data_IF_394579108962
#
_entry.id   IF_394579108962
#
_cell.length_a   1.000
_cell.length_b   1.000
_cell.length_c   1.000
_cell.angle_alpha   90.00
_cell.angle_beta   90.00
_cell.angle_gamma   90.00
#
_symmetry.space_group_name_H-M   'P 1'
#
loop_
_entity.id
_entity.type
_entity.pdbx_description
1 polymer ?
#
# COMPACT_ATOMS: atom_id res chain seq x y z
N UNK A 1 13.17 1.95 18.22
CA UNK A 1 14.09 2.48 17.47
C UNK A 1 15.55 2.44 18.38
N UNK A 2 16.59 2.38 18.14
CA UNK A 2 17.96 3.02 18.40
C UNK A 2 18.71 3.41 17.67
N UNK A 3 19.76 4.23 17.65
CA UNK A 3 20.70 4.55 16.78
C UNK A 3 21.24 4.15 15.85
N UNK A 4 21.04 2.65 15.80
CA UNK A 4 21.08 2.17 14.63
C UNK A 4 19.77 2.11 13.48
N UNK A 5 18.97 2.32 14.18
CA UNK A 5 17.58 2.31 12.65
C UNK A 5 18.14 3.18 12.21
N UNK A 6 17.71 3.10 11.04
CA UNK A 6 17.68 3.79 9.60
C UNK A 6 16.24 3.75 8.55
N UNK A 7 15.64 3.08 8.66
CA UNK A 7 14.49 2.40 8.01
C UNK A 7 13.46 1.93 9.19
N UNK A 8 12.30 2.78 9.06
CA UNK A 8 10.86 1.64 9.65
C UNK A 8 10.30 1.76 8.36
N UNK A 9 9.88 0.40 8.06
CA UNK A 9 8.43 -0.22 7.35
C UNK A 9 7.55 -0.86 7.94
N UNK A 10 6.52 -0.58 7.65
CA UNK A 10 4.83 -0.69 8.30
C UNK A 10 4.02 -0.61 7.47
N UNK A 11 2.99 -1.65 7.76
CA UNK A 11 1.62 -1.29 7.08
C UNK A 11 0.69 -0.29 7.48
N UNK A 12 -0.20 0.62 6.57
CA UNK A 12 -0.77 1.71 7.21
C UNK A 12 -2.10 1.06 7.75
N UNK A 13 -2.52 -0.52 6.78
CA UNK A 13 -3.74 -1.01 7.25
C UNK A 13 -3.33 -2.73 7.71
N UNK A 14 -3.24 -3.36 8.25
CA UNK A 14 -3.00 -4.50 8.34
C UNK A 14 -3.55 -5.88 7.79
N UNK A 15 -3.42 -6.48 7.24
CA UNK A 15 -3.98 -6.98 6.56
C UNK A 15 -5.19 -8.32 6.95
N UNK A 16 -5.06 -8.62 8.17
CA UNK A 16 -5.75 -9.49 9.05
C UNK A 16 -6.63 -9.07 9.99
N UNK A 17 -5.90 -8.04 11.02
CA UNK A 17 -6.55 -7.89 12.19
C UNK A 17 -7.09 -6.27 11.75
N UNK A 18 -6.43 -5.79 10.49
CA UNK A 18 -7.37 -4.24 10.12
C UNK A 18 -6.78 -3.26 10.83
N UNK A 19 -6.02 -3.33 11.45
CA UNK A 19 -5.39 -2.18 12.50
C UNK A 19 -4.78 -0.98 11.86
N UNK A 20 -5.47 0.12 11.59
CA UNK A 20 -5.52 1.59 11.39
C UNK A 20 -4.08 2.00 11.96
N UNK A 21 -2.76 2.31 11.21
CA UNK A 21 -1.57 2.79 12.60
C UNK A 21 -1.76 4.40 12.06
N UNK A 22 -1.28 5.11 13.03
CA UNK A 22 -1.18 6.09 12.69
C UNK A 22 0.30 6.84 12.50
N UNK A 23 0.17 6.95 10.73
CA UNK A 23 1.53 6.78 9.72
C UNK A 23 2.16 7.96 9.90
N UNK A 24 1.17 9.44 10.19
CA UNK A 24 1.70 10.42 10.17
C UNK A 24 2.55 10.76 11.47
N UNK A 25 2.36 10.76 12.40
CA UNK A 25 2.46 10.65 14.13
C UNK A 25 3.92 9.80 13.68
N UNK A 26 4.02 8.72 13.04
CA UNK A 26 5.36 8.10 12.98
C UNK A 26 6.08 8.43 12.23
N UNK A 27 5.99 9.09 11.26
CA UNK A 27 6.59 9.84 10.41
C UNK A 27 7.46 10.95 11.32
N UNK A 28 6.68 11.74 11.40
CA UNK A 28 7.31 13.15 12.74
C UNK A 28 8.25 12.24 13.60
N UNK A 29 7.89 11.26 14.64
CA UNK A 29 9.09 10.72 14.88
C UNK A 29 10.37 9.87 14.42
N UNK A 30 9.99 9.55 13.79
CA UNK A 30 10.97 8.75 12.86
C UNK A 30 12.04 10.01 12.24
N UNK A 31 11.44 10.79 11.44
CA UNK A 31 12.15 12.42 11.00
C UNK A 31 12.83 13.00 11.92
N UNK A 32 12.46 13.58 13.31
CA UNK A 32 12.80 13.59 14.41
C UNK A 32 14.31 12.82 14.88
N UNK A 33 14.68 11.68 14.24
CA UNK A 33 15.20 10.96 14.74
C UNK A 33 16.61 10.50 13.41
N UNK A 34 15.84 11.26 12.08
CA UNK A 34 16.52 10.79 10.77
C UNK A 34 16.17 9.69 10.48
N UNK A 35 15.12 8.95 10.28
CA UNK A 35 14.67 7.51 10.04
C UNK A 35 13.94 8.13 8.79
N UNK A 36 13.87 7.32 7.88
CA UNK A 36 13.20 7.01 6.90
C UNK A 36 12.23 5.93 7.35
N UNK A 37 10.53 6.58 6.59
CA UNK A 37 8.95 5.54 6.65
C UNK A 37 9.18 5.22 5.92
N UNK A 38 9.19 3.91 5.14
CA UNK A 38 8.35 2.56 4.07
C UNK A 38 6.80 2.65 4.33
N UNK A 39 5.78 2.59 4.21
CA UNK A 39 4.81 2.24 3.84
C UNK A 39 4.21 1.18 2.75
N UNK A 40 3.66 0.25 3.69
CA UNK A 40 2.77 -0.97 2.85
C UNK A 40 1.37 0.09 2.77
N UNK A 41 0.80 0.26 1.41
CA UNK A 41 0.01 1.01 1.58
C UNK A 41 -1.39 0.02 0.99
N UNK A 42 -1.10 -1.09 0.71
CA UNK A 42 -1.87 -2.70 -0.17
C UNK A 42 -2.96 -2.58 0.78
N UNK A 43 -3.15 -1.82 1.84
CA UNK A 43 -5.02 -2.66 1.92
C UNK A 43 -5.12 -1.05 2.86
N UNK A 44 -4.94 0.19 3.00
CA UNK A 44 -5.49 1.38 2.97
C UNK A 44 -5.48 2.41 1.63
N UNK A 45 -4.79 2.31 0.33
CA UNK A 45 -4.95 3.10 -1.10
C UNK A 45 -6.30 2.54 -1.20
N UNK A 46 -6.52 1.34 -1.38
CA UNK A 46 -8.01 0.65 -1.67
C UNK A 46 -9.26 1.04 -1.44
N UNK A 47 -9.11 1.65 0.13
CA UNK A 47 -10.21 1.62 1.06
C UNK A 47 -10.44 2.48 1.51
N UNK A 48 -9.77 3.66 1.44
CA UNK A 48 -9.27 4.97 2.38
C UNK A 48 -8.82 5.77 1.06
N UNK A 49 -8.86 7.03 1.54
CA UNK A 49 -8.16 8.30 1.21
C UNK A 49 -6.95 8.30 1.96
N UNK A 50 -6.18 8.79 0.71
CA UNK A 50 -4.66 8.53 1.30
C UNK A 50 -4.45 9.61 0.50
N UNK A 51 -3.67 10.21 1.47
CA UNK A 51 -3.04 11.73 0.70
C UNK A 51 -1.03 11.70 1.61
N UNK A 52 -0.23 11.58 0.18
CA UNK A 52 1.06 11.55 1.15
C UNK A 52 1.63 12.75 1.21
N UNK A 53 1.27 14.00 0.88
CA UNK A 53 1.71 15.11 1.29
C UNK A 53 1.45 15.37 2.52
N UNK A 54 0.06 14.79 3.58
CA UNK A 54 -0.69 14.55 4.48
C UNK A 54 0.06 14.05 5.46
N UNK A 55 0.49 12.65 4.49
CA UNK A 55 1.33 11.73 5.44
C UNK A 55 2.25 11.93 5.88
N UNK A 56 3.23 12.42 5.00
CA UNK A 56 4.60 12.86 5.21
C UNK A 56 5.70 11.40 5.15
N UNK A 57 4.81 10.92 4.45
CA UNK A 57 6.06 9.44 4.28
C UNK A 57 6.94 9.49 2.90
N UNK A 58 7.86 9.19 3.47
CA UNK A 58 8.98 8.88 2.35
C UNK A 58 8.94 7.92 0.75
N UNK A 59 8.32 6.72 1.43
CA UNK A 59 7.88 5.76 0.68
C UNK A 59 6.61 5.06 1.03
N UNK A 60 6.06 5.12 -0.46
CA UNK A 60 4.44 4.31 -0.06
C UNK A 60 4.16 3.70 -1.63
N UNK A 61 4.01 1.97 -0.73
CA UNK A 61 3.87 1.17 -1.84
C UNK A 61 2.53 0.20 -1.66
N UNK A 62 1.78 0.12 -3.19
CA UNK A 62 0.55 -0.38 -3.32
C UNK A 62 0.51 -1.12 -4.33
N UNK A 63 -0.96 -2.26 -4.81
CA UNK A 63 -0.70 -2.91 -5.52
C UNK A 63 -2.18 -2.95 -6.06
N UNK A 64 -2.34 -2.74 -7.95
CA UNK A 64 -3.43 -2.01 -8.18
C UNK A 64 -4.62 -3.50 -8.19
N UNK A 65 -4.19 -4.55 -8.08
CA UNK A 65 -5.11 -5.45 -7.82
C UNK A 65 -6.34 -5.63 -7.09
N UNK A 66 -5.82 -5.00 -5.90
CA UNK A 66 -6.79 -4.93 -4.58
C UNK A 66 -7.29 -3.53 -4.59
N UNK A 67 -7.18 -2.65 -5.84
CA UNK A 67 -7.92 -1.27 -6.27
C UNK A 67 -8.69 -1.65 -7.72
N UNK A 68 -9.10 -2.65 -8.01
CA UNK A 68 -10.01 -3.59 -9.45
C UNK A 68 -8.98 -3.42 -10.54
N UNK A 69 -8.03 -2.67 -10.28
CA UNK A 69 -6.70 -3.15 -11.81
C UNK A 69 -6.34 -4.73 -11.32
N UNK A 70 -5.89 -4.41 -12.64
CA UNK A 70 -5.03 -5.88 -12.80
C UNK A 70 -3.95 -5.83 -12.07
N UNK A 71 -3.93 -7.78 -12.17
CA UNK A 71 -2.76 -8.34 -11.67
C UNK A 71 -1.30 -7.68 -12.44
N UNK A 72 0.00 -8.24 -11.71
CA UNK A 72 1.24 -7.84 -12.09
C UNK A 72 1.22 -6.10 -12.36
N UNK A 73 0.77 -5.18 -11.72
CA UNK A 73 0.83 -4.17 -11.69
C UNK A 73 1.12 -3.34 -10.03
N UNK A 74 2.00 -2.95 -9.98
CA UNK A 74 2.15 -2.00 -8.12
C UNK A 74 2.79 -0.61 -9.02
N UNK A 75 3.07 0.19 -7.93
CA UNK A 75 3.16 1.56 -7.59
C UNK A 75 3.88 1.80 -7.00
N UNK A 76 5.16 2.30 -6.80
CA UNK A 76 6.22 2.76 -5.57
C UNK A 76 6.31 4.45 -5.68
N UNK A 77 5.44 4.78 -4.47
CA UNK A 77 5.71 6.50 -4.38
C UNK A 77 7.30 6.61 -3.54
N UNK A 78 7.37 7.68 -4.06
CA UNK A 78 8.74 8.42 -3.37
C UNK A 78 9.11 9.97 -3.17
N UNK A 79 9.58 10.47 -2.19
CA UNK A 79 10.13 11.70 -2.49
C UNK A 79 10.87 11.99 -3.29
N UNK A 80 10.71 12.78 -4.42
CA UNK A 80 11.75 12.97 -5.27
C UNK A 80 13.05 13.00 -5.32
N UNK A 81 13.76 13.29 -3.97
CA UNK A 81 14.97 13.69 -3.23
C UNK A 81 15.79 12.17 -3.37
N UNK A 82 14.58 11.34 -2.32
CA UNK A 82 15.50 9.89 -2.05
C UNK A 82 15.22 8.92 -3.86
N UNK A 83 14.28 9.26 -4.10
CA UNK A 83 14.37 8.19 -5.53
C UNK A 83 15.30 8.26 -6.20
N UNK A 84 15.86 9.77 -6.85
CA UNK A 84 16.92 10.31 -7.34
C UNK A 84 18.57 9.57 -6.93
N UNK A 85 18.37 8.96 -5.38
CA UNK A 85 19.68 8.53 -4.57
C UNK A 85 19.28 7.30 -4.54
N UNK A 86 18.13 6.23 -4.69
CA UNK A 86 17.93 4.65 -5.46
C UNK A 86 18.63 4.35 -6.06
N UNK A 87 19.83 3.07 -6.25
CA UNK A 87 20.57 2.47 -7.23
C UNK A 87 19.14 1.43 -7.64
N UNK A 88 18.97 1.68 -8.94
CA UNK A 88 17.97 0.39 -9.33
C UNK A 88 18.64 -1.42 -9.40
N UNK A 89 17.62 -1.81 -8.53
CA UNK A 89 18.02 -3.35 -8.10
C UNK A 89 18.14 -4.04 -10.04
N UNK A 90 17.78 -3.99 -10.45
CA UNK A 90 17.59 -4.49 -12.26
C UNK A 90 18.11 -3.78 -12.78
N UNK A 91 18.76 -3.99 -14.25
CA UNK A 91 18.92 -3.04 -15.28
C UNK A 91 18.67 -3.45 -16.69
N UNK A 92 17.84 -3.03 -17.57
CA UNK A 92 16.79 -3.26 -18.62
C UNK A 92 17.02 -2.43 -19.35
N UNK A 93 16.22 -2.72 -20.74
CA UNK A 93 15.91 -2.00 -21.92
C UNK A 93 15.45 -0.46 -21.34
N UNK A 94 15.39 0.58 -22.11
CA UNK A 94 14.93 1.81 -21.97
C UNK A 94 15.10 2.64 -20.65
N UNK A 95 16.17 2.25 -20.18
CA UNK A 95 16.80 2.86 -18.58
C UNK A 95 18.05 3.85 -19.10
N UNK A 96 18.55 3.12 -20.04
CA UNK A 96 19.76 3.99 -20.69
C UNK A 96 19.54 5.01 -21.68
N UNK A 97 20.20 5.81 -20.99
CA UNK A 97 20.61 7.60 -21.82
C UNK A 97 21.15 7.41 -22.94
N UNK A 98 22.26 6.54 -23.31
CA UNK A 98 23.10 6.54 -24.22
C UNK A 98 23.75 5.10 -23.84
N UNK A 99 24.48 4.69 -24.83
CA UNK A 99 25.44 3.88 -25.13
C UNK A 99 27.01 4.22 -25.85
N UNK A 100 27.32 5.41 -25.66
CA UNK A 100 28.38 6.09 -26.14
C UNK A 100 29.63 5.38 -25.55
N UNK A 101 29.80 5.37 -24.19
CA UNK A 101 30.57 4.55 -23.62
C UNK A 101 30.68 3.28 -23.06
N UNK A 102 30.68 1.84 -23.65
CA UNK A 102 30.43 0.80 -22.76
C UNK A 102 31.03 0.30 -21.47
N UNK A 103 32.03 1.38 -21.15
CA UNK A 103 32.23 1.10 -19.74
C UNK A 103 31.47 1.93 -18.70
N UNK A 104 30.55 2.86 -18.96
CA UNK A 104 29.51 3.92 -18.36
C UNK A 104 28.22 3.47 -18.49
N UNK A 105 27.52 3.43 -17.28
CA UNK A 105 25.86 3.23 -18.40
C UNK A 105 25.57 4.58 -16.99
N UNK A 106 24.62 5.39 -18.43
CA UNK A 106 24.16 6.33 -18.16
C UNK A 106 22.64 6.06 -18.06
N UNK A 107 22.02 6.40 -16.73
CA UNK A 107 20.73 6.00 -16.54
C UNK A 107 20.05 7.30 -16.86
N UNK A 108 18.94 6.97 -17.48
CA UNK A 108 17.73 7.86 -17.80
C UNK A 108 17.27 8.86 -16.09
N UNK A 109 16.19 10.26 -16.52
CA UNK A 109 15.46 10.55 -15.09
C UNK A 109 14.34 9.54 -14.71
N UNK A 110 13.74 9.97 -13.32
CA UNK A 110 12.95 9.59 -13.02
C UNK A 110 11.63 9.13 -13.98
N UNK A 111 10.62 8.21 -14.12
CA UNK A 111 10.96 7.45 -13.21
C UNK A 111 11.64 6.08 -13.86
N UNK A 112 11.98 6.30 -15.35
CA UNK A 112 12.42 5.51 -16.62
C UNK A 112 13.84 4.66 -15.71
N UNK A 113 14.62 5.51 -15.16
CA UNK A 113 15.82 4.98 -14.39
C UNK A 113 15.87 3.66 -13.33
N UNK A 114 14.53 3.58 -12.84
CA UNK A 114 14.12 2.75 -11.64
C UNK A 114 13.16 1.68 -12.18
N UNK A 115 12.86 1.62 -13.49
CA UNK A 115 12.25 0.09 -14.36
C UNK A 115 12.63 0.12 -15.37
N UNK A 116 12.94 -1.07 -14.93
CA UNK A 116 14.10 -2.46 -16.31
C UNK A 116 13.00 -2.70 -16.81
N UNK A 117 13.39 -2.46 -18.44
CA UNK A 117 12.72 -3.65 -19.85
C UNK A 117 10.74 -3.03 -20.32
N UNK A 118 10.21 -3.75 -21.06
CA UNK A 118 9.28 -2.71 -21.21
C UNK A 118 8.09 -3.27 -20.38
N UNK A 119 7.57 -2.32 -20.05
CA UNK A 119 6.52 -1.85 -18.65
C UNK A 119 5.36 -2.57 -19.47
N UNK A 120 4.58 -3.42 -18.40
CA UNK A 120 3.19 -3.59 -18.81
C UNK A 120 2.27 -2.93 -18.94
N UNK A 121 2.09 -2.70 -19.99
CA UNK A 121 1.31 -1.43 -20.77
C UNK A 121 0.25 -1.37 -20.68
N UNK A 122 -0.39 -2.66 -21.07
CA UNK A 122 -1.85 -2.91 -20.97
C UNK A 122 -2.52 -3.31 -19.66
N UNK A 123 -1.50 -3.45 -18.50
CA UNK A 123 -1.93 -3.48 -17.22
C UNK A 123 -1.59 -1.67 -16.75
N UNK A 124 -0.77 -1.25 -17.00
CA UNK A 124 -0.86 0.13 -16.71
C UNK A 124 -1.91 0.88 -16.92
N UNK A 125 -2.20 0.70 -18.42
CA UNK A 125 -3.81 1.62 -19.18
C UNK A 125 -4.95 1.27 -18.17
N UNK A 126 -5.08 -0.39 -17.95
CA UNK A 126 -6.01 -0.59 -17.11
C UNK A 126 -6.44 -0.28 -15.90
N UNK A 127 -5.08 -0.09 -15.24
CA UNK A 127 -5.32 0.67 -13.70
C UNK A 127 -5.39 1.76 -13.61
N UNK A 128 -5.22 2.32 -14.85
CA UNK A 128 -5.56 4.20 -15.07
C UNK A 128 -7.12 4.02 -15.05
N UNK A 129 -7.69 2.86 -15.28
CA UNK A 129 -9.30 3.04 -15.72
C UNK A 129 -9.84 2.79 -14.50
N UNK A 130 -9.30 1.37 -13.63
CA UNK A 130 -9.66 1.41 -12.03
C UNK A 130 -9.38 2.97 -11.29
N UNK A 131 -9.07 3.81 -11.34
CA UNK A 131 -8.41 4.86 -10.88
C UNK A 131 -9.37 5.83 -11.09
N UNK A 132 -10.01 5.98 -12.80
CA UNK A 132 -10.45 7.19 -12.81
C UNK A 132 -12.29 6.01 -11.89
N UNK A 133 -12.36 5.25 -12.14
CA UNK A 133 -13.77 4.49 -11.47
C UNK A 133 -14.13 4.60 -10.18
N UNK A 134 -13.11 4.65 -9.40
CA UNK A 134 -12.95 4.72 -7.57
C UNK A 134 -12.96 6.50 -7.59
N UNK A 135 -12.45 6.84 -8.55
CA UNK A 135 -12.70 8.67 -8.10
C UNK A 135 -13.60 8.88 -8.41
N UNK A 136 -14.51 8.60 -9.69
CA UNK A 136 -16.32 9.02 -9.61
C UNK A 136 -16.90 8.52 -8.76
N UNK A 137 -16.85 7.22 -8.02
CA UNK A 137 -17.33 6.96 -6.75
C UNK A 137 -17.09 7.83 -5.42
N UNK A 138 -15.67 7.99 -5.67
CA UNK A 138 -15.03 8.57 -4.28
C UNK A 138 -14.88 7.67 -2.74
N UNK A 139 -13.26 8.07 -2.99
CA UNK A 139 -12.88 7.07 -1.52
C UNK A 139 -13.73 7.35 -0.32
N UNK A 140 -14.42 8.44 -0.03
CA UNK A 140 -14.84 8.56 1.53
C UNK A 140 -16.35 8.10 1.46
N UNK A 141 -16.66 7.73 0.12
CA UNK A 141 -18.00 6.92 -0.38
C UNK A 141 -18.35 5.33 -0.44
N UNK A 142 -16.77 5.41 -0.19
CA UNK A 142 -16.37 3.88 -0.57
C UNK A 142 -15.82 3.16 0.56
N UNK A 143 -15.18 4.07 1.38
CA UNK A 143 -14.98 4.10 2.89
C UNK A 143 -16.19 4.31 3.86
N UNK A 144 -17.22 4.48 3.62
CA UNK A 144 -18.47 5.13 4.37
C UNK A 144 -19.01 3.58 4.07
N UNK A 145 -19.07 3.23 2.55
CA UNK A 145 -19.64 2.01 2.50
C UNK A 145 -19.77 0.74 3.47
N UNK A 146 -18.13 0.34 3.55
CA UNK A 146 -17.67 -0.63 3.82
C UNK A 146 -17.67 -0.79 5.64
N UNK A 147 -17.42 0.24 5.96
CA UNK A 147 -17.73 0.68 7.11
C UNK A 147 -19.40 0.18 8.16
N UNK A 148 -20.05 0.75 6.92
CA UNK A 148 -21.98 0.62 7.12
C UNK A 148 -21.63 -1.46 6.76
N UNK A 149 -21.31 -1.72 6.17
CA UNK A 149 -21.40 -3.24 6.02
C UNK A 149 -20.43 -3.65 6.89
N UNK A 150 -19.56 -3.54 7.52
CA UNK A 150 -18.48 -4.46 9.02
C UNK A 150 -19.72 -3.71 10.04
N UNK A 151 -20.55 -2.67 10.41
CA UNK A 151 -21.21 -2.71 11.17
C UNK A 151 -22.39 -3.28 11.46
N UNK A 152 -22.79 -3.35 10.20
CA UNK A 152 -24.13 -4.72 9.80
C UNK A 152 -23.58 -5.73 9.90
N UNK A 153 -22.63 -6.18 9.73
CA UNK A 153 -21.90 -7.97 9.47
C UNK A 153 -21.80 -8.36 11.00
N UNK A 154 -21.09 -7.34 11.84
CA UNK A 154 -20.36 -7.49 13.52
C UNK A 154 -21.89 -7.31 13.98
N UNK A 155 -22.86 -6.66 13.88
CA UNK A 155 -24.33 -6.61 14.67
C UNK A 155 -24.83 -8.17 14.47
N UNK A 156 -24.77 -8.76 13.38
CA UNK A 156 -25.46 -10.60 13.03
C UNK A 156 -24.68 -11.29 13.83
N UNK A 157 -23.25 -11.24 13.49
CA UNK A 157 -22.26 -12.68 14.24
C UNK A 157 -22.02 -11.94 15.35
N UNK A 158 -22.26 -11.21 16.20
CA UNK A 158 -22.34 -11.07 18.11
C UNK A 158 -23.24 -11.70 18.55
N UNK A 159 -24.33 -12.27 17.54
CA UNK A 159 -25.03 -12.54 17.71
C UNK A 159 -25.13 -14.38 17.69
N UNK A 160 -24.13 -14.88 17.27
CA UNK A 160 -23.77 -16.34 17.05
C UNK A 160 -22.88 -16.62 18.09
N UNK A 161 -23.12 -17.28 19.39
CA UNK A 161 -22.61 -18.02 20.63
C UNK A 161 -21.08 -18.03 20.12
N UNK A 162 -20.82 -19.00 18.89
CA UNK A 162 -20.13 -20.05 18.69
C UNK A 162 -18.65 -19.19 17.85
N UNK A 163 -18.77 -18.02 17.43
CA UNK A 163 -18.08 -17.06 16.58
C UNK A 163 -17.46 -15.56 18.15
N UNK A 164 -16.28 -15.59 17.74
CA UNK A 164 -15.13 -14.85 18.40
C UNK A 164 -14.79 -13.72 17.36
N UNK A 165 -15.04 -12.25 17.21
CA UNK A 165 -14.64 -11.79 16.46
C UNK A 165 -13.41 -10.84 17.23
N UNK A 166 -12.37 -10.84 16.33
CA UNK A 166 -11.33 -10.63 17.26
C UNK A 166 -10.63 -8.50 17.12
N UNK A 167 -11.35 -8.41 15.99
CA UNK A 167 -11.01 -6.91 15.63
C UNK A 167 -11.84 -6.12 15.68
N UNK A 168 -13.16 -6.30 16.43
CA UNK A 168 -14.45 -5.56 16.39
C UNK A 168 -14.29 -3.79 16.40
N UNK A 169 -13.16 -3.44 16.94
CA UNK A 169 -13.11 -1.66 16.89
C UNK A 169 -12.23 -1.15 16.34
N UNK A 170 -11.90 -1.55 14.91
CA UNK A 170 -10.64 -1.15 14.03
C UNK A 170 -11.15 -0.46 13.24
N UNK A 171 -10.32 0.44 12.46
CA UNK A 171 -11.38 1.64 11.44
C UNK A 171 -11.12 1.37 10.01
N UNK A 172 -11.08 -0.27 10.09
CA UNK A 172 -10.72 -0.52 8.45
C UNK A 172 -12.13 -1.88 8.65
N UNK A 173 -12.48 -2.46 6.91
CA UNK A 173 -13.58 -2.65 7.08
C UNK A 173 -13.27 -4.60 6.94
N UNK A 174 -12.20 -4.88 7.39
CA UNK A 174 -11.20 -6.07 7.72
C UNK A 174 -12.50 -6.57 8.87
N UNK A 175 -12.75 -7.98 8.55
CA UNK A 175 -13.06 -8.54 9.66
C UNK A 175 -12.57 -10.07 10.34
N UNK A 176 -12.12 -10.02 10.94
CA UNK A 176 -11.21 -11.48 11.38
C UNK A 176 -12.06 -12.21 12.30
N UNK A 177 -12.32 -13.42 12.33
CA UNK A 177 -13.14 -14.21 13.75
C UNK A 177 -12.65 -15.38 13.55
N UNK A 178 -12.88 -16.10 14.77
CA UNK A 178 -12.63 -17.59 15.24
C UNK A 178 -14.10 -18.10 15.34
N UNK A 179 -14.48 -19.49 14.73
CA UNK A 179 -15.83 -20.19 15.11
C UNK A 179 -15.17 -21.29 15.91
N UNK A 180 -15.68 -21.38 17.45
CA UNK A 180 -15.24 -22.74 18.33
C UNK A 180 -15.30 -23.84 18.14
N UNK A 181 -14.39 -24.69 18.65
CA UNK A 181 -13.91 -26.01 18.01
C UNK A 181 -13.95 -26.10 16.42
N UNK A 182 -13.46 -24.98 15.74
CA UNK A 182 -13.39 -25.98 14.34
C UNK A 182 -11.85 -24.72 13.49
N UNK A 183 -10.89 -25.51 12.96
CA UNK A 183 -9.89 -24.55 12.21
C UNK A 183 -9.81 -23.80 11.39
N UNK A 184 -9.81 -22.47 11.46
CA UNK A 184 -9.95 -21.23 10.46
C UNK A 184 -9.67 -22.11 8.92
N UNK A 185 -9.05 -23.50 8.32
CA UNK A 185 -8.98 -23.91 7.17
C UNK A 185 -10.19 -24.44 6.97
N UNK A 186 -10.73 -25.14 8.04
CA UNK A 186 -11.79 -25.89 7.74
C UNK A 186 -13.25 -24.62 7.59
N UNK A 187 -13.18 -23.55 7.80
CA UNK A 187 -14.40 -22.34 8.15
C UNK A 187 -14.05 -21.98 6.70
N UNK A 188 -12.89 -21.66 6.01
CA UNK A 188 -12.34 -20.78 4.72
C UNK A 188 -12.88 -21.76 3.45
#
# INVERSE_FOLDING_TARGET
VTPRTKIISLAMVTNVIGDVRPIKEICAFAHELGIFVVVDGAQSVPHMKVDVSYLDCDFLAFSAHKMLGPTGVGVLYGKKELLENLNPINLGGGMNESFDNPKEIYLKDLPYRLEAGTPNIAGVIGFGEAIKYLNNIGMDKIHEREMKLKDYLIDKMIKIPFIDIVNVECDSAIISFNVDDIFAQDVA
#
